data_IF_364508263554
#
_entry.id   IF_364508263554
#
_cell.length_a   1.000
_cell.length_b   1.000
_cell.length_c   1.000
_cell.angle_alpha   90.00
_cell.angle_beta   90.00
_cell.angle_gamma   90.00
#
_symmetry.space_group_name_H-M   'P 1'
#
loop_
_entity.id
_entity.type
_entity.pdbx_description
1 polymer ?
#
# COMPACT_ATOMS: atom_id res chain seq x y z
N UNK A 1 0.84 44.36 6.88
CA UNK A 1 -0.60 43.21 6.81
C UNK A 1 0.17 41.98 7.24
N UNK A 2 -0.08 41.54 8.55
CA UNK A 2 0.53 40.44 9.13
C UNK A 2 -0.07 38.97 8.45
N UNK A 3 0.91 38.18 7.61
CA UNK A 3 -0.60 36.94 7.16
C UNK A 3 -0.35 36.09 8.41
N UNK A 4 -1.68 35.93 8.88
CA UNK A 4 -1.57 34.93 10.34
C UNK A 4 -1.37 33.63 9.32
N UNK A 5 -0.27 33.04 9.89
CA UNK A 5 -0.18 31.80 10.08
C UNK A 5 -1.84 31.36 10.31
N UNK A 6 -2.32 30.26 9.78
CA UNK A 6 -3.09 29.46 10.49
C UNK A 6 -2.55 28.41 10.89
N UNK A 7 -3.06 28.32 12.66
CA UNK A 7 -1.97 27.50 13.41
C UNK A 7 -2.38 25.84 13.01
N UNK A 8 -2.21 25.50 12.23
CA UNK A 8 -2.97 24.06 12.10
C UNK A 8 -3.28 23.65 13.40
N UNK A 9 -4.30 23.23 13.74
CA UNK A 9 -4.62 22.00 15.17
C UNK A 9 -4.09 20.81 15.31
N UNK A 10 -3.36 20.47 16.11
CA UNK A 10 -2.23 19.67 15.98
C UNK A 10 -3.67 18.38 15.92
N UNK A 11 -3.10 17.28 15.07
CA UNK A 11 -4.15 16.03 14.08
C UNK A 11 -4.44 15.18 15.15
N UNK A 12 -5.72 15.00 15.62
CA UNK A 12 -6.43 14.38 16.74
C UNK A 12 -5.93 12.60 16.67
N UNK A 13 -4.75 12.25 16.18
CA UNK A 13 -4.04 11.18 15.99
C UNK A 13 -2.02 10.96 16.41
N UNK A 14 -1.46 10.22 16.01
CA UNK A 14 -0.36 10.11 16.35
C UNK A 14 0.47 10.96 15.05
N UNK A 15 0.99 11.83 15.04
CA UNK A 15 1.58 12.69 13.89
C UNK A 15 2.94 11.81 13.98
N UNK A 16 3.11 11.34 13.65
CA UNK A 16 4.41 10.11 13.06
C UNK A 16 4.53 9.54 11.94
N UNK A 17 3.74 10.50 11.42
CA UNK A 17 4.47 9.75 9.72
C UNK A 17 5.87 10.00 9.31
N UNK A 18 6.94 9.56 8.53
CA UNK A 18 7.90 9.51 7.73
C UNK A 18 7.50 10.06 6.20
N UNK A 19 7.57 11.20 6.14
CA UNK A 19 7.63 12.23 4.86
C UNK A 19 8.19 12.42 3.98
N UNK A 20 9.92 11.64 3.73
CA UNK A 20 10.88 12.24 3.53
C UNK A 20 10.70 12.12 1.86
N UNK A 21 10.03 10.72 1.68
CA UNK A 21 9.75 10.99 -0.09
C UNK A 21 8.53 11.63 -0.59
N UNK A 22 7.39 12.19 0.31
CA UNK A 22 6.89 12.67 -0.18
C UNK A 22 6.74 13.95 -0.43
N UNK A 23 5.77 14.83 -1.61
CA UNK A 23 6.02 16.35 -1.82
C UNK A 23 5.21 17.06 -0.61
N UNK A 24 5.28 18.21 -0.01
CA UNK A 24 4.86 18.83 0.62
C UNK A 24 3.11 18.72 0.60
N UNK A 25 2.79 19.18 -0.62
CA UNK A 25 2.21 19.83 -0.80
C UNK A 25 0.90 18.42 -0.75
N UNK A 26 1.12 16.95 -0.70
CA UNK A 26 0.58 15.63 -0.68
C UNK A 26 0.55 15.36 0.97
N UNK A 27 1.73 15.65 1.69
CA UNK A 27 1.87 15.94 3.34
C UNK A 27 0.69 16.67 3.75
N UNK A 28 0.13 18.12 3.68
CA UNK A 28 -0.61 18.34 3.84
C UNK A 28 -2.20 18.54 3.52
N UNK A 29 -2.31 17.69 2.10
CA UNK A 29 -3.72 16.90 1.83
C UNK A 29 -4.02 15.78 2.80
N UNK A 30 -3.08 14.87 2.71
CA UNK A 30 -3.36 13.97 3.55
C UNK A 30 -3.08 13.78 5.39
N UNK A 31 -2.47 15.26 5.52
CA UNK A 31 -3.08 15.35 7.13
C UNK A 31 -4.12 16.03 7.34
N UNK A 32 -4.77 16.42 6.57
CA UNK A 32 -6.30 16.68 5.98
C UNK A 32 -7.03 15.45 5.76
N UNK A 33 -7.18 15.23 5.17
CA UNK A 33 -7.62 13.19 5.15
C UNK A 33 -7.62 12.54 6.14
N UNK A 34 -6.74 12.09 6.81
CA UNK A 34 -6.46 11.31 7.90
C UNK A 34 -7.30 11.83 9.34
N UNK A 35 -7.02 13.60 9.18
CA UNK A 35 -7.68 14.87 10.31
C UNK A 35 -9.33 14.34 10.39
N UNK A 36 -10.05 13.96 9.19
CA UNK A 36 -11.20 14.25 8.75
C UNK A 36 -11.80 12.88 8.80
N UNK A 37 -10.97 11.47 8.52
CA UNK A 37 -11.34 10.26 9.00
C UNK A 37 -11.50 10.03 10.22
N UNK A 38 -10.05 10.69 11.11
CA UNK A 38 -10.01 10.00 12.47
C UNK A 38 -11.19 11.15 13.18
N UNK A 39 -12.02 11.80 12.71
CA UNK A 39 -12.66 12.61 13.28
C UNK A 39 -13.96 12.31 13.71
N UNK A 40 -13.95 10.95 12.27
CA UNK A 40 -15.56 10.59 11.76
C UNK A 40 -16.59 11.36 11.11
N UNK A 41 -15.85 12.56 10.60
CA UNK A 41 -16.66 13.53 10.19
C UNK A 41 -16.59 12.85 8.34
N UNK A 42 -17.66 11.91 7.72
CA UNK A 42 -17.87 11.43 6.81
C UNK A 42 -17.68 12.81 5.54
N UNK A 43 -18.42 13.74 5.85
CA UNK A 43 -18.82 14.82 5.18
C UNK A 43 -17.11 15.38 4.32
N UNK A 44 -16.44 15.87 5.88
CA UNK A 44 -15.24 16.45 6.00
C UNK A 44 -13.94 15.67 4.82
N UNK A 45 -14.08 14.02 5.01
CA UNK A 45 -13.50 12.80 4.66
C UNK A 45 -13.78 13.18 2.77
N UNK A 46 -14.94 12.78 2.90
CA UNK A 46 -15.66 12.79 0.98
C UNK A 46 -15.14 13.65 0.49
N UNK A 47 -14.77 15.16 1.02
CA UNK A 47 -14.70 16.36 0.31
C UNK A 47 -12.90 15.68 -0.14
N UNK A 48 -11.86 14.39 0.34
CA UNK A 48 -11.12 14.44 -0.44
C UNK A 48 -10.88 14.04 -1.38
N UNK A 49 -12.23 13.43 -2.28
CA UNK A 49 -12.51 12.82 -3.52
C UNK A 49 -12.94 12.84 -4.64
N UNK A 50 -12.82 12.53 -5.73
CA UNK A 50 -13.61 13.34 -6.73
C UNK A 50 -14.55 12.27 -6.88
N UNK A 51 -15.75 12.57 -6.75
CA UNK A 51 -16.87 11.76 -6.09
C UNK A 51 -17.67 11.17 -7.39
N UNK A 52 -17.49 11.77 -8.95
CA UNK A 52 -17.77 11.70 -10.50
C UNK A 52 -16.71 10.61 -10.33
N UNK A 53 -15.83 10.51 -10.30
CA UNK A 53 -14.94 9.35 -11.08
C UNK A 53 -14.58 8.48 -9.80
N UNK A 54 -14.93 8.40 -8.54
CA UNK A 54 -13.94 7.35 -7.93
C UNK A 54 -14.37 6.21 -7.87
N UNK A 55 -12.80 5.12 -8.32
CA UNK A 55 -12.87 4.02 -7.80
C UNK A 55 -12.30 3.68 -6.31
N UNK A 56 -13.05 2.78 -5.04
CA UNK A 56 -11.98 2.64 -4.07
C UNK A 56 -12.14 0.78 -3.64
N UNK A 57 -11.25 0.44 -3.38
CA UNK A 57 -11.26 -0.98 -3.52
C UNK A 57 -10.25 -1.59 -2.38
N UNK A 58 -11.23 -2.20 -1.83
CA UNK A 58 -10.59 -3.17 -0.72
C UNK A 58 -9.84 -4.40 -1.19
N UNK A 59 -8.75 -4.23 -0.86
CA UNK A 59 -7.90 -5.60 -2.42
C UNK A 59 -8.20 -6.84 -1.48
N UNK A 60 -8.29 -6.93 0.20
CA UNK A 60 -8.59 -8.46 0.96
C UNK A 60 -9.76 -8.73 0.77
N UNK A 61 -10.81 -7.73 1.40
CA UNK A 61 -12.11 -8.53 1.04
C UNK A 61 -13.12 -8.24 -0.13
N UNK A 62 -12.71 -7.78 -1.11
CA UNK A 62 -12.99 -7.36 -2.71
C UNK A 62 -14.22 -6.46 -2.66
N UNK A 63 -14.20 -5.46 -1.43
CA UNK A 63 -15.33 -4.51 -1.35
C UNK A 63 -14.80 -3.70 -2.62
N UNK A 64 -15.90 -2.86 -4.02
CA UNK A 64 -15.53 -2.03 -4.53
C UNK A 64 -17.11 -1.19 -4.76
N UNK A 65 -16.71 0.64 -4.38
CA UNK A 65 -17.11 1.15 -4.67
C UNK A 65 -16.66 2.22 -5.72
N UNK A 66 -17.82 2.32 -6.80
CA UNK A 66 -17.97 3.55 -8.06
C UNK A 66 -18.56 4.84 -7.41
N UNK A 67 -18.72 5.53 -8.19
CA UNK A 67 -19.24 7.21 -7.80
C UNK A 67 -20.87 7.22 -7.30
N UNK A 68 -21.79 6.11 -7.77
CA UNK A 68 -22.91 5.89 -6.91
C UNK A 68 -22.90 5.36 -5.64
N UNK A 69 -21.99 4.55 -5.52
CA UNK A 69 -22.07 4.11 -4.71
C UNK A 69 -21.13 4.06 -2.95
N UNK A 70 -19.70 4.95 -3.12
CA UNK A 70 -18.94 5.65 -2.34
C UNK A 70 -19.71 6.49 -1.51
N UNK A 71 -19.99 7.75 -1.98
CA UNK A 71 -20.60 8.38 -0.29
C UNK A 71 -21.63 7.72 0.40
N UNK A 72 -22.69 7.00 -0.26
CA UNK A 72 -23.27 6.53 0.34
C UNK A 72 -22.64 5.40 1.89
N UNK A 73 -22.02 4.67 1.57
CA UNK A 73 -20.96 3.14 1.82
C UNK A 73 -20.09 4.00 3.27
N UNK A 74 -19.28 5.06 2.63
CA UNK A 74 -18.57 5.92 3.33
C UNK A 74 -19.10 6.45 4.52
N UNK A 75 -20.37 6.90 4.72
CA UNK A 75 -21.44 7.75 5.48
C UNK A 75 -22.03 6.21 6.41
N UNK A 76 -21.87 5.54 5.68
CA UNK A 76 -22.81 4.08 6.62
C UNK A 76 -21.51 3.69 7.54
N UNK A 77 -20.24 3.37 6.75
CA UNK A 77 -19.01 3.00 7.67
C UNK A 77 -18.95 3.63 8.72
N UNK A 78 -18.42 5.19 8.71
CA UNK A 78 -18.18 6.18 9.99
C UNK A 78 -18.84 6.00 11.07
N UNK A 79 -20.20 5.99 10.61
CA UNK A 79 -21.13 5.98 11.58
C UNK A 79 -21.11 4.33 12.32
N UNK A 80 -20.36 2.87 12.12
CA UNK A 80 -20.48 2.34 12.87
C UNK A 80 -19.31 2.08 13.57
N UNK A 81 -18.29 3.27 13.41
CA UNK A 81 -16.87 3.29 13.68
C UNK A 81 -17.55 3.71 15.76
N UNK A 82 -16.44 2.63 16.57
CA UNK A 82 -16.38 3.44 17.51
C UNK A 82 -15.65 4.43 18.17
N UNK A 83 -16.45 5.48 19.49
CA UNK A 83 -15.78 6.75 19.19
C UNK A 83 -14.45 6.94 19.16
N UNK A 84 -13.26 6.03 19.85
CA UNK A 84 -12.18 6.44 19.83
C UNK A 84 -11.27 5.96 18.71
N UNK A 85 -12.26 5.39 17.71
CA UNK A 85 -11.36 4.63 16.18
C UNK A 85 -10.30 5.94 15.56
N UNK A 86 -9.22 5.75 15.44
CA UNK A 86 -8.18 6.79 14.24
C UNK A 86 -7.68 5.77 13.49
N UNK A 87 -7.39 6.27 12.43
CA UNK A 87 -6.40 5.91 11.28
C UNK A 87 -5.59 6.93 11.07
N UNK A 88 -4.01 6.62 10.85
CA UNK A 88 -3.38 7.95 10.94
C UNK A 88 -1.91 6.87 9.69
N UNK A 89 -1.52 7.80 9.24
CA UNK A 89 -0.30 7.09 8.10
C UNK A 89 0.96 7.12 9.23
N UNK A 90 1.43 5.80 8.85
CA UNK A 90 2.98 6.15 9.19
C UNK A 90 4.09 6.69 8.46
N UNK A 91 3.83 6.34 7.15
CA UNK A 91 4.90 6.68 5.53
C UNK A 91 3.94 7.17 4.71
N UNK A 92 4.00 8.33 4.06
CA UNK A 92 3.67 8.74 2.63
C UNK A 92 4.70 8.72 1.66
N UNK A 93 4.55 7.93 0.91
CA UNK A 93 5.22 8.31 -1.01
C UNK A 93 4.55 8.61 -1.64
N UNK A 94 5.43 9.11 -2.30
CA UNK A 94 4.76 10.65 -4.22
C UNK A 94 4.41 11.75 -3.79
N UNK A 95 3.37 11.88 -4.58
CA UNK A 95 2.97 13.47 -4.61
C UNK A 95 1.41 13.69 -4.59
N UNK A 96 0.48 14.38 -5.88
CA UNK A 96 -0.37 14.80 -5.86
C UNK A 96 -0.70 14.22 -7.27
N UNK A 97 0.08 13.45 -8.08
CA UNK A 97 -0.55 12.83 -9.23
C UNK A 97 -0.75 11.38 -8.29
N UNK A 98 0.62 10.72 -7.56
CA UNK A 98 -0.17 9.04 -7.59
C UNK A 98 0.39 9.39 -5.71
N UNK A 99 0.00 8.15 -4.88
CA UNK A 99 0.68 8.47 -3.52
C UNK A 99 0.42 6.47 -3.48
N UNK A 100 1.73 6.36 -2.67
CA UNK A 100 1.34 5.39 -1.32
C UNK A 100 0.80 5.59 -0.21
N UNK A 101 0.73 5.10 0.91
CA UNK A 101 0.16 5.35 2.52
C UNK A 101 0.31 4.30 3.01
N UNK A 102 1.42 4.37 4.39
CA UNK A 102 1.18 3.15 4.69
C UNK A 102 0.52 3.57 5.90
N UNK A 103 -0.30 3.28 6.50
CA UNK A 103 -1.43 3.61 7.80
C UNK A 103 -1.64 2.51 8.39
N UNK A 104 -2.01 3.22 9.63
CA UNK A 104 -2.94 2.39 10.44
C UNK A 104 -4.11 2.49 11.50
N UNK A 105 -5.32 1.49 11.25
CA UNK A 105 -6.68 2.02 12.12
C UNK A 105 -6.28 1.29 13.18
N UNK A 106 -6.77 1.90 14.14
CA UNK A 106 -7.03 0.97 15.54
C UNK A 106 -8.36 0.15 16.09
N UNK A 107 -8.18 -0.73 16.60
CA UNK A 107 -9.09 -1.65 16.68
C UNK A 107 -10.95 -1.43 16.68
N UNK A 108 -11.04 0.28 17.34
CA UNK A 108 -12.34 1.00 17.45
C UNK A 108 -12.99 1.11 16.01
N UNK A 109 -12.18 0.86 15.25
CA UNK A 109 -12.34 1.44 13.62
C UNK A 109 -13.22 -0.33 12.55
N UNK A 110 -12.45 -1.54 12.95
CA UNK A 110 -12.29 -3.00 12.37
C UNK A 110 -12.70 -3.81 13.70
N UNK A 111 -12.23 -3.78 14.58
CA UNK A 111 -12.49 -4.73 15.19
C UNK A 111 -11.49 -5.24 16.06
N UNK A 112 -10.16 -5.30 14.71
CA UNK A 112 -8.77 -5.61 15.53
C UNK A 112 -7.81 -4.58 14.60
N UNK A 113 -7.12 -4.21 15.23
CA UNK A 113 -5.60 -3.32 14.58
C UNK A 113 -5.41 -3.87 13.21
N UNK A 114 -5.01 -2.75 12.75
CA UNK A 114 -5.55 -2.92 11.06
C UNK A 114 -3.97 -2.06 10.23
N UNK A 115 -2.73 -2.75 10.37
CA UNK A 115 -1.87 -2.31 9.65
C UNK A 115 -1.65 -2.41 7.59
N UNK A 116 -2.03 -1.20 6.94
CA UNK A 116 -2.24 -1.29 5.69
C UNK A 116 -1.62 -0.52 4.88
N UNK A 117 -1.80 -0.72 3.72
CA UNK A 117 -1.07 0.35 2.36
C UNK A 117 -2.36 0.93 1.69
N UNK A 118 -2.27 2.11 1.36
CA UNK A 118 -3.49 2.62 0.22
C UNK A 118 -2.26 2.93 -0.74
N UNK A 119 -2.65 2.24 -1.99
CA UNK A 119 -2.56 2.80 -3.44
C UNK A 119 -3.30 3.94 -4.12
N UNK A 120 -2.67 5.78 -3.99
CA UNK A 120 -3.45 6.62 -4.42
C UNK A 120 -3.55 7.04 -5.82
N UNK A 121 -4.59 7.23 -7.02
CA UNK A 121 -4.08 7.74 -7.62
C UNK A 121 -4.92 9.63 -7.32
N UNK A 122 -4.60 10.45 -8.52
CA UNK A 122 -5.59 11.95 -7.96
C UNK A 122 -5.44 12.42 -9.50
N UNK A 123 -6.59 12.81 -9.39
CA UNK A 123 -6.64 14.06 -10.61
C UNK A 123 -7.23 15.71 -9.92
N UNK A 124 -6.78 16.91 -10.43
CA UNK A 124 -7.09 18.33 -10.12
C UNK A 124 -7.07 17.89 -7.83
N UNK A 125 -6.02 17.37 -7.54
CA UNK A 125 -5.88 17.34 -6.23
C UNK A 125 -7.26 16.13 -5.16
N UNK A 126 -7.89 16.00 -5.76
CA UNK A 126 -8.65 14.91 -5.69
C UNK A 126 -8.42 13.76 -5.80
N UNK A 127 -8.83 12.52 -4.94
CA UNK A 127 -8.60 11.48 -5.23
C UNK A 127 -9.57 10.74 -6.21
N UNK A 128 -9.45 10.00 -7.51
CA UNK A 128 -10.02 9.09 -8.36
C UNK A 128 -9.92 7.45 -8.35
N UNK A 129 -8.85 7.06 -7.55
CA UNK A 129 -8.54 5.93 -7.23
C UNK A 129 -7.55 5.40 -6.16
N UNK A 130 -8.45 4.77 -5.31
CA UNK A 130 -8.01 4.10 -3.71
C UNK A 130 -7.93 2.55 -3.87
N UNK A 131 -6.83 1.69 -3.51
CA UNK A 131 -6.57 0.60 -2.92
C UNK A 131 -6.10 0.37 -1.80
N UNK A 132 -6.85 -0.62 -1.13
CA UNK A 132 -6.49 -0.81 0.19
C UNK A 132 -5.94 -2.09 -0.05
N UNK A 133 -4.71 -2.45 1.32
CA UNK A 133 -4.42 -3.96 1.09
C UNK A 133 -3.89 -3.73 2.81
N UNK A 134 -3.90 -4.85 2.93
CA UNK A 134 -3.77 -5.21 4.54
C UNK A 134 -3.32 -6.50 4.86
N UNK A 135 -2.80 -7.40 5.58
CA UNK A 135 -2.76 -9.34 6.21
C UNK A 135 -4.01 -9.51 6.69
N UNK A 136 -4.78 -10.49 5.75
CA UNK A 136 -6.20 -10.88 6.16
C UNK A 136 -6.23 -11.49 7.45
N UNK A 137 -4.93 -12.70 7.78
CA UNK A 137 -4.25 -13.39 8.57
C UNK A 137 -5.05 -13.34 9.90
N UNK A 138 -5.12 -12.11 10.49
CA UNK A 138 -4.96 -11.81 12.28
C UNK A 138 -6.10 -10.97 12.03
N UNK A 139 -6.97 -10.06 11.06
CA UNK A 139 -7.93 -9.12 11.08
C UNK A 139 -9.33 -10.05 10.98
N UNK A 140 -9.89 -9.51 11.75
CA UNK A 140 -11.21 -10.44 11.58
C UNK A 140 -12.39 -9.67 10.63
N UNK A 141 -12.01 -8.55 10.88
CA UNK A 141 -12.68 -7.79 9.47
C UNK A 141 -12.43 -8.92 8.07
N UNK A 142 -11.76 -9.77 7.88
CA UNK A 142 -11.80 -10.49 6.70
C UNK A 142 -13.03 -11.50 6.58
N UNK A 143 -13.74 -11.97 7.47
CA UNK A 143 -14.64 -12.62 7.42
C UNK A 143 -15.97 -11.74 6.34
N UNK A 144 -15.82 -10.46 5.78
CA UNK A 144 -16.45 -9.82 5.22
C UNK A 144 -16.59 -10.21 3.73
N UNK A 145 -15.01 -10.71 3.39
CA UNK A 145 -14.77 -11.03 2.06
C UNK A 145 -15.97 -11.64 1.10
N UNK A 146 -15.98 -10.85 -0.59
CA UNK A 146 -17.29 -11.47 -1.23
C UNK A 146 -16.84 -12.29 -1.46
N UNK A 147 -17.62 -13.52 -1.93
CA UNK A 147 -17.12 -14.67 -3.18
C UNK A 147 -16.32 -14.20 -4.21
N UNK A 148 -15.31 -15.60 -4.75
CA UNK A 148 -14.42 -15.09 -5.58
C UNK A 148 -14.95 -14.62 -6.88
N UNK A 149 -16.52 -15.33 -6.83
CA UNK A 149 -17.03 -14.56 -8.39
C UNK A 149 -17.46 -13.37 -8.46
N UNK A 150 -17.69 -12.86 -7.06
CA UNK A 150 -18.37 -11.07 -7.41
C UNK A 150 -17.01 -10.57 -6.91
N UNK A 151 -15.40 -11.21 -6.88
CA UNK A 151 -13.98 -10.45 -6.52
C UNK A 151 -13.86 -9.70 -7.83
N UNK A 152 -13.86 -8.58 -7.62
CA UNK A 152 -13.26 -7.12 -8.74
C UNK A 152 -11.77 -8.17 -9.49
N UNK A 153 -11.87 -8.06 -10.42
CA UNK A 153 -10.90 -7.95 -11.73
C UNK A 153 -9.80 -7.07 -11.91
N UNK A 154 -10.30 -5.95 -12.07
CA UNK A 154 -10.06 -4.97 -12.19
C UNK A 154 -10.14 -4.08 -10.75
N UNK A 155 -9.13 -3.17 -10.70
CA UNK A 155 -9.06 -2.50 -9.30
C UNK A 155 -9.49 -0.79 -9.96
N UNK A 156 -9.59 -0.56 -10.93
CA UNK A 156 -9.73 0.53 -11.11
C UNK A 156 -8.01 1.20 -12.13
N UNK A 157 -7.45 0.39 -12.22
CA UNK A 157 -6.29 0.85 -13.12
C UNK A 157 -6.27 1.25 -14.49
N UNK A 158 -7.47 0.26 -14.86
CA UNK A 158 -8.34 0.62 -16.50
C UNK A 158 -8.57 1.86 -16.79
N UNK A 159 -8.78 2.85 -15.55
CA UNK A 159 -9.56 3.65 -16.10
C UNK A 159 -7.91 5.11 -15.45
N UNK A 160 -7.10 4.84 -15.36
CA UNK A 160 -6.34 5.77 -15.10
C UNK A 160 -5.35 5.94 -16.59
N UNK A 161 -5.68 7.56 -17.16
CA UNK A 161 -4.81 7.50 -18.47
C UNK A 161 -3.60 8.40 -18.33
N UNK A 162 -3.66 8.89 -17.31
CA UNK A 162 -2.43 10.16 -16.29
C UNK A 162 -0.84 9.08 -17.07
N UNK A 163 -0.27 9.73 -17.10
CA UNK A 163 1.22 9.63 -17.01
C UNK A 163 1.67 9.22 -16.11
N UNK A 164 2.04 7.99 -15.38
CA UNK A 164 2.92 7.41 -14.36
C UNK A 164 4.24 8.50 -14.08
N UNK A 165 4.69 8.37 -12.87
CA UNK A 165 6.05 8.92 -13.00
C UNK A 165 7.00 7.88 -13.82
N UNK A 166 7.85 8.38 -14.85
CA UNK A 166 8.83 7.43 -15.31
C UNK A 166 9.92 6.41 -14.72
N UNK A 167 9.95 7.24 -13.21
CA UNK A 167 11.35 6.47 -12.46
C UNK A 167 10.93 5.49 -11.72
N UNK A 168 9.51 5.36 -11.23
CA UNK A 168 9.00 4.33 -10.33
C UNK A 168 8.58 3.19 -11.79
N UNK A 169 8.08 4.10 -12.64
CA UNK A 169 7.56 2.87 -13.58
C UNK A 169 8.68 1.92 -14.34
N UNK A 170 9.97 2.84 -14.52
CA UNK A 170 11.40 2.42 -14.83
C UNK A 170 11.69 1.07 -13.67
N UNK A 171 11.71 1.42 -12.44
CA UNK A 171 12.50 0.69 -11.43
C UNK A 171 11.13 -0.63 -11.18
N UNK A 172 10.01 -0.24 -11.17
CA UNK A 172 9.04 -1.31 -11.15
C UNK A 172 9.09 -2.55 -12.06
N UNK A 173 9.45 -2.25 -13.37
CA UNK A 173 9.17 -2.92 -14.42
C UNK A 173 10.61 -3.77 -14.37
N UNK A 174 11.76 -3.33 -14.02
CA UNK A 174 13.08 -3.62 -14.53
C UNK A 174 12.96 -4.92 -12.77
N UNK A 175 12.44 -4.43 -11.51
CA UNK A 175 12.11 -5.11 -10.10
C UNK A 175 11.51 -5.93 -10.31
N UNK A 176 10.31 -5.94 -11.18
CA UNK A 176 9.42 -7.38 -11.14
C UNK A 176 9.93 -8.24 -12.63
N UNK A 177 10.64 -7.76 -13.50
CA UNK A 177 11.20 -8.61 -14.14
C UNK A 177 12.17 -9.31 -13.57
N UNK A 178 13.04 -8.81 -12.99
CA UNK A 178 13.99 -9.48 -12.05
C UNK A 178 13.81 -10.85 -11.22
N UNK A 179 12.48 -10.37 -10.50
CA UNK A 179 11.55 -11.12 -9.47
C UNK A 179 10.81 -12.38 -10.32
N UNK A 180 9.99 -12.16 -11.40
CA UNK A 180 9.41 -12.38 -11.74
C UNK A 180 10.17 -13.79 -12.85
N UNK A 181 11.11 -13.80 -13.19
CA UNK A 181 12.64 -14.75 -13.77
C UNK A 181 12.96 -15.43 -12.43
N UNK A 182 12.84 -15.26 -11.15
CA UNK A 182 13.66 -15.55 -10.31
C UNK A 182 15.68 -15.09 -10.05
N UNK A 183 15.64 -14.09 -11.13
CA UNK A 183 16.86 -13.65 -10.92
C UNK A 183 17.48 -12.56 -9.60
N UNK A 184 17.61 -13.24 -8.79
CA UNK A 184 18.57 -12.64 -7.21
C UNK A 184 19.42 -11.64 -7.49
N UNK A 185 19.96 -11.87 -8.16
CA UNK A 185 21.39 -11.42 -8.49
C UNK A 185 20.84 -9.64 -9.50
N UNK A 186 19.96 -9.65 -10.34
CA UNK A 186 19.78 -8.79 -11.09
C UNK A 186 18.71 -7.59 -10.10
N UNK A 187 17.56 -8.71 -9.25
CA UNK A 187 17.14 -7.87 -8.17
C UNK A 187 17.81 -7.38 -7.13
N UNK A 188 19.18 -7.82 -6.70
CA UNK A 188 19.74 -7.50 -5.68
C UNK A 188 20.00 -6.03 -5.86
N UNK A 189 20.72 -6.01 -7.49
CA UNK A 189 21.61 -4.89 -8.07
C UNK A 189 20.74 -3.56 -8.17
N UNK A 190 19.27 -3.55 -7.93
CA UNK A 190 18.44 -2.23 -7.34
C UNK A 190 18.64 -1.66 -6.05
N UNK A 191 18.97 -2.79 -5.38
CA UNK A 191 19.25 -2.16 -4.00
C UNK A 191 20.50 -1.10 -3.76
N UNK A 192 20.31 -0.32 -2.88
CA UNK A 192 21.98 0.32 -2.06
C UNK A 192 22.56 -0.54 -1.01
N UNK A 193 24.07 -0.72 -1.15
CA UNK A 193 24.68 -1.59 0.12
C UNK A 193 24.19 -2.06 1.53
N UNK A 194 23.05 -0.85 1.98
CA UNK A 194 22.34 -1.14 3.51
C UNK A 194 21.17 -0.69 3.25
N UNK A 195 20.67 -1.44 2.31
CA UNK A 195 19.11 -1.46 2.08
C UNK A 195 18.68 -2.55 2.62
N UNK A 196 17.77 -2.18 3.46
CA UNK A 196 16.30 -3.05 3.70
C UNK A 196 15.14 -3.86 3.42
N UNK A 197 15.04 -4.88 3.34
CA UNK A 197 14.43 -5.36 2.70
C UNK A 197 13.22 -6.00 3.73
N UNK A 198 11.83 -5.75 3.99
CA UNK A 198 10.69 -6.41 4.81
C UNK A 198 9.92 -6.71 3.73
N UNK A 199 9.04 -7.69 4.41
CA UNK A 199 7.55 -7.90 4.36
C UNK A 199 6.72 -8.24 5.61
N UNK A 200 5.93 -7.48 5.63
CA UNK A 200 5.08 -6.94 6.71
C UNK A 200 4.00 -8.21 6.88
N UNK A 201 4.00 -9.15 6.07
CA UNK A 201 2.92 -10.67 5.78
C UNK A 201 3.83 -11.50 6.82
N UNK A 202 5.06 -11.83 6.20
CA UNK A 202 5.88 -12.94 6.73
C UNK A 202 6.57 -12.32 8.26
N UNK A 203 6.49 -11.49 8.47
CA UNK A 203 7.27 -10.74 9.65
C UNK A 203 8.64 -10.49 9.35
N UNK A 204 9.24 -10.70 8.07
CA UNK A 204 10.47 -10.35 7.45
C UNK A 204 11.60 -9.43 7.75
N UNK A 205 12.53 -9.43 7.95
CA UNK A 205 13.44 -7.68 7.56
C UNK A 205 14.86 -8.51 7.83
N UNK A 206 15.59 -8.17 6.46
CA UNK A 206 16.91 -8.72 5.72
C UNK A 206 17.61 -7.44 5.12
N UNK A 207 18.72 -7.21 6.12
CA UNK A 207 19.57 -5.63 6.19
C UNK A 207 20.47 -6.01 5.00
N UNK A 208 20.97 -4.98 4.18
CA UNK A 208 22.43 -5.34 3.43
C UNK A 208 22.10 -5.88 1.75
N UNK A 209 22.47 -5.65 0.87
CA UNK A 209 22.13 -5.78 -0.64
C UNK A 209 22.74 -7.39 -0.63
N UNK A 210 23.66 -7.64 -0.25
CA UNK A 210 24.26 -9.24 0.03
C UNK A 210 23.19 -10.34 0.34
N UNK A 211 22.86 -10.19 1.54
CA UNK A 211 21.93 -10.45 2.09
C UNK A 211 20.49 -10.75 1.69
N UNK A 212 19.95 -9.96 1.38
CA UNK A 212 18.71 -9.71 0.13
C UNK A 212 18.62 -10.68 -0.92
N UNK A 213 19.98 -10.22 -1.82
CA UNK A 213 20.10 -11.23 -2.82
C UNK A 213 20.16 -12.66 -2.43
N UNK A 214 20.37 -13.15 -1.42
CA UNK A 214 20.82 -14.88 -0.71
C UNK A 214 19.43 -15.24 -0.27
N UNK A 215 18.34 -14.22 0.42
CA UNK A 215 17.37 -14.55 0.55
C UNK A 215 15.99 -14.89 -0.60
N UNK A 216 15.94 -13.79 -1.42
CA UNK A 216 15.21 -13.62 -2.65
C UNK A 216 15.84 -14.82 -3.48
N UNK A 217 17.13 -15.52 -3.33
CA UNK A 217 17.69 -16.16 -4.22
C UNK A 217 16.87 -18.08 -3.50
N UNK A 218 16.68 -17.99 -2.41
CA UNK A 218 15.83 -18.59 -1.66
C UNK A 218 14.11 -18.42 -1.72
N UNK A 219 14.01 -17.25 -1.87
CA UNK A 219 12.15 -16.67 -1.35
C UNK A 219 11.37 -16.72 -2.67
N UNK A 220 12.28 -16.08 -3.67
CA UNK A 220 11.59 -15.49 -4.87
C UNK A 220 10.62 -17.05 -5.64
N UNK A 221 11.04 -18.52 -5.71
CA UNK A 221 10.71 -19.68 -6.06
C UNK A 221 8.77 -19.54 -4.95
N UNK A 222 8.51 -18.89 -3.52
CA UNK A 222 7.36 -19.20 -2.95
C UNK A 222 6.94 -17.94 -2.68
N UNK A 223 7.26 -17.10 -2.83
CA UNK A 223 7.12 -15.87 -2.71
C UNK A 223 5.74 -15.30 -3.76
N UNK A 224 4.17 -14.71 -3.16
CA UNK A 224 3.50 -14.59 -3.71
C UNK A 224 3.61 -13.09 -5.31
N UNK A 225 4.76 -12.54 -5.21
CA UNK A 225 5.47 -11.46 -5.98
C UNK A 225 6.70 -12.05 -6.57
N UNK A 226 7.07 -13.30 -6.51
CA UNK A 226 8.50 -13.92 -6.94
C UNK A 226 7.81 -14.45 -8.41
N UNK A 227 7.92 -15.61 -8.76
CA UNK A 227 7.80 -16.38 -9.74
C UNK A 227 6.38 -16.01 -10.28
N UNK A 228 6.72 -15.51 -11.95
CA UNK A 228 5.53 -15.64 -13.01
C UNK A 228 4.55 -14.35 -12.47
N UNK A 229 4.49 -13.87 -11.29
CA UNK A 229 3.96 -12.14 -10.90
C UNK A 229 3.89 -11.51 -12.09
N UNK A 230 3.13 -10.62 -12.22
CA UNK A 230 2.82 -9.66 -12.57
C UNK A 230 2.51 -8.06 -12.07
N UNK A 231 2.93 -7.11 -12.79
CA UNK A 231 2.53 -5.35 -12.48
C UNK A 231 1.41 -5.37 -12.81
N UNK A 232 0.24 -4.90 -12.02
CA UNK A 232 -1.13 -4.14 -12.00
C UNK A 232 -0.80 -2.96 -12.25
N UNK A 233 -0.54 -2.17 -11.43
CA UNK A 233 -0.31 -0.40 -11.38
C UNK A 233 0.68 -0.12 -10.63
N UNK A 234 1.69 0.52 -10.87
CA UNK A 234 2.19 1.93 -10.20
C UNK A 234 1.98 2.98 -9.63
N UNK A 235 2.43 3.58 -8.39
CA UNK A 235 2.09 4.76 -8.08
C UNK A 235 3.52 5.17 -7.26
N UNK A 236 3.49 6.64 -7.13
CA UNK A 236 4.75 7.20 -6.29
C UNK A 236 5.40 8.24 -7.14
N UNK A 237 6.60 9.14 -6.97
CA UNK A 237 7.22 9.84 -7.73
C UNK A 237 8.56 9.12 -8.01
N UNK A 238 9.38 10.20 -7.97
CA UNK A 238 11.06 10.07 -8.33
C UNK A 238 11.46 10.20 -6.96
N UNK A 239 11.34 9.68 -5.79
CA UNK A 239 11.88 9.66 -4.53
C UNK A 239 11.09 7.76 -3.56
N UNK A 240 10.05 7.88 -4.00
CA UNK A 240 9.68 6.54 -3.74
C UNK A 240 7.98 6.65 -3.85
N UNK A 241 7.36 5.20 -3.83
CA UNK A 241 6.13 4.84 -4.44
C UNK A 241 6.27 3.22 -4.23
N UNK A 242 5.05 2.62 -5.30
CA UNK A 242 4.64 1.27 -5.02
C UNK A 242 4.88 0.69 -6.34
N UNK A 243 4.41 -0.46 -6.54
CA UNK A 243 3.46 -1.32 -7.28
C UNK A 243 2.56 -2.25 -6.73
N UNK A 244 1.23 -2.39 -7.41
CA UNK A 244 0.37 -3.54 -7.03
C UNK A 244 0.42 -4.30 -8.19
N UNK A 245 0.45 -6.06 -7.55
CA UNK A 245 0.97 -6.87 -8.23
C UNK A 245 -0.07 -7.82 -7.91
N UNK A 246 -0.25 -8.83 -9.32
CA UNK A 246 -1.38 -10.06 -9.43
C UNK A 246 -0.28 -11.23 -9.21
N UNK A 247 -0.51 -12.27 -8.59
CA UNK A 247 0.72 -13.25 -7.82
C UNK A 247 -0.03 -14.32 -9.45
N UNK A 248 0.97 -15.13 -9.42
CA UNK A 248 0.64 -16.90 -10.56
C UNK A 248 -0.84 -17.50 -9.90
N UNK A 249 -1.32 -18.07 -10.64
CA UNK A 249 -2.49 -19.17 -10.57
C UNK A 249 -1.50 -19.70 -9.33
N UNK A 250 -2.34 -20.50 -8.49
CA UNK A 250 -1.71 -21.01 -7.01
C UNK A 250 -0.88 -20.78 -6.57
N UNK A 251 -0.32 -18.98 -6.59
CA UNK A 251 0.40 -18.36 -5.61
C UNK A 251 -0.51 -18.57 -4.13
N UNK A 252 0.50 -18.29 -2.94
CA UNK A 252 -0.18 -17.96 -1.38
C UNK A 252 -1.42 -16.96 -1.22
N UNK A 253 -1.16 -15.88 -2.15
CA UNK A 253 -1.99 -14.71 -2.71
C UNK A 253 -2.13 -14.62 -4.01
N UNK A 254 -3.54 -14.37 -4.49
CA UNK A 254 -3.62 -13.69 -5.56
C UNK A 254 -3.24 -12.21 -5.86
N UNK A 255 -2.68 -11.17 -4.91
CA UNK A 255 -2.32 -10.17 -5.10
C UNK A 255 -1.90 -9.41 -3.73
N UNK A 256 -1.17 -8.20 -4.29
CA UNK A 256 -0.77 -7.13 -2.89
C UNK A 256 0.27 -6.17 -3.33
N UNK A 257 0.86 -5.75 -2.74
CA UNK A 257 1.24 -4.49 -3.12
C UNK A 257 3.10 -4.45 -2.39
N UNK A 258 3.53 -3.74 -3.63
CA UNK A 258 5.57 -3.60 -2.78
C UNK A 258 5.86 -2.34 -3.17
N UNK A 259 6.37 -1.58 -1.84
CA UNK A 259 6.24 -0.02 -1.15
C UNK A 259 7.98 -0.11 -1.69
N UNK A 260 8.89 0.67 -2.17
CA UNK A 260 10.07 1.29 -2.45
C UNK A 260 10.53 2.13 -2.11
N UNK A 261 11.24 2.79 -1.16
CA UNK A 261 11.90 4.23 -1.20
C UNK A 261 13.27 4.47 -1.68
N UNK A 262 13.52 5.58 -2.46
CA UNK A 262 14.53 5.77 -3.19
C UNK A 262 15.94 6.45 -2.45
N UNK A 263 16.73 6.53 -3.01
CA UNK A 263 18.39 7.52 -2.63
C UNK A 263 17.96 8.57 -3.99
N UNK A 264 18.68 9.21 -4.26
CA UNK A 264 19.30 10.24 -4.99
C UNK A 264 19.28 9.70 -6.56
N UNK A 265 20.17 8.40 -6.36
CA UNK A 265 20.68 7.84 -7.47
C UNK A 265 19.58 6.60 -8.65
N UNK A 266 18.35 7.01 -7.40
CA UNK A 266 17.34 6.08 -8.29
C UNK A 266 17.53 4.02 -7.57
N UNK A 267 18.52 4.33 -6.13
CA UNK A 267 18.75 2.75 -5.83
C UNK A 267 18.06 2.65 -4.77
N UNK A 268 17.36 1.39 -4.49
CA UNK A 268 16.55 1.20 -3.51
C UNK A 268 17.00 0.94 -2.03
N UNK A 269 16.49 2.43 -1.20
CA UNK A 269 16.94 2.13 0.03
C UNK A 269 16.04 1.39 1.23
N UNK A 270 14.61 1.44 0.85
CA UNK A 270 14.05 -0.09 1.59
C UNK A 270 13.06 -0.59 0.48
N UNK A 271 12.60 -1.45 0.62
CA UNK A 271 11.36 -2.73 -0.18
C UNK A 271 10.82 -2.86 1.04
N UNK A 272 9.60 -2.66 0.99
CA UNK A 272 8.15 -3.61 1.94
C UNK A 272 7.24 -4.21 1.33
N UNK A 273 7.01 -5.74 0.92
CA UNK A 273 5.71 -6.02 0.60
C UNK A 273 5.00 -6.05 2.24
N UNK A 274 3.49 -6.50 1.33
CA UNK A 274 2.31 -6.49 1.68
C UNK A 274 1.03 -7.48 1.28
N UNK A 275 0.83 -8.51 1.76
CA UNK A 275 -0.16 -8.97 0.95
C UNK A 275 -0.82 -9.77 1.45
N UNK A 276 -1.98 -10.53 1.37
CA UNK A 276 -3.18 -11.30 2.35
C UNK A 276 -2.82 -12.51 2.36
N UNK A 277 -2.71 -12.83 3.19
CA UNK A 277 -2.32 -14.68 3.95
C UNK A 277 -3.43 -14.90 4.73
N UNK A 278 -4.22 -14.53 4.38
CA UNK A 278 -5.81 -15.49 5.12
C UNK A 278 -6.35 -16.54 4.57
N UNK A 279 -5.68 -16.92 2.85
CA UNK A 279 -5.68 -18.09 2.08
C UNK A 279 -4.65 -18.86 2.61
N UNK A 280 -3.23 -18.46 3.15
CA UNK A 280 -2.02 -18.84 3.45
C UNK A 280 -1.87 -19.87 4.61
N UNK A 281 -1.61 -21.55 4.78
CA UNK A 281 -1.80 -21.84 5.47
C UNK A 281 -0.41 -22.00 6.98
N UNK A 282 -0.33 -22.23 8.02
CA UNK A 282 0.84 -22.24 8.77
C UNK A 282 1.94 -22.75 8.59
N UNK A 283 1.72 -23.92 7.64
CA UNK A 283 3.15 -24.62 7.00
C UNK A 283 3.85 -23.59 5.95
N UNK A 284 2.93 -23.14 5.24
CA UNK A 284 3.94 -22.20 4.13
C UNK A 284 4.18 -20.90 4.73
N UNK A 285 3.31 -20.10 5.81
CA UNK A 285 3.97 -18.88 6.76
C UNK A 285 5.19 -19.58 7.28
N UNK A 286 5.47 -20.61 7.70
CA UNK A 286 6.49 -21.03 8.80
C UNK A 286 7.70 -21.23 7.79
N UNK A 287 7.26 -21.94 6.63
CA UNK A 287 8.29 -22.30 5.69
C UNK A 287 8.80 -20.71 4.86
N UNK A 288 8.42 -19.98 4.74
CA UNK A 288 8.48 -18.46 4.11
C UNK A 288 9.23 -17.88 5.28
N UNK A 289 8.65 -17.71 6.42
CA UNK A 289 9.76 -17.12 7.24
C UNK A 289 11.45 -17.71 8.09
N UNK A 290 11.28 -19.39 7.69
CA UNK A 290 12.29 -19.96 8.16
C UNK A 290 13.75 -19.48 6.78
N UNK A 291 13.35 -18.97 5.70
CA UNK A 291 13.97 -18.30 4.40
C UNK A 291 14.72 -17.81 4.75
N UNK A 292 14.36 -16.38 5.84
CA UNK A 292 15.34 -15.71 6.63
C UNK A 292 16.32 -15.78 7.41
N UNK A 293 16.52 -16.88 7.53
CA UNK A 293 17.90 -17.78 8.32
C UNK A 293 19.01 -17.96 7.44
N UNK A 294 19.59 -17.40 7.44
CA UNK A 294 20.92 -18.09 7.01
C UNK A 294 21.53 -19.29 6.59
N UNK A 295 21.61 -20.06 6.09
CA UNK A 295 22.35 -20.87 6.42
C UNK A 295 23.69 -21.68 5.69
#
# INVERSE_FOLDING_TARGET
MVHKISQSSTPGYPDLADVSHASSNLVESMREYFTAKSNHDATAWLAHFNLDEITYIDAVVGFSFNPSTFAPAIEQMTRQWGPNGKSYPLRILGDLDSCIILLRNTPDLFGDELCGFAAIDFEDGKVIRQVDYWDGRHVSFVKHRVSDDQFPSDFGESAITRRRNPVIEKLTRELNTAMKAGNSTEAAALFTPEAVFEDLTTRTRIQGQLAIQRYLNRALPILPYGLDSTVRHSVGNNQGGGYEWIGKPGALSARGVNVVELNELGLITRFTALWDASQADDADMLKLTSLAIES
#
